data_IF_266192065103
#
_entry.id   IF_266192065103
#
_cell.length_a   1.000
_cell.length_b   1.000
_cell.length_c   1.000
_cell.angle_alpha   90.00
_cell.angle_beta   90.00
_cell.angle_gamma   90.00
#
_symmetry.space_group_name_H-M   'P 1'
#
loop_
_entity.id
_entity.type
_entity.pdbx_description
1 polymer ?
#
# COMPACT_ATOMS: atom_id res chain seq x y z
N UNK A 1 -4.86 28.06 -5.82
CA UNK A 1 -4.59 26.72 -4.73
C UNK A 1 -2.85 26.64 -4.14
N UNK A 2 -2.72 26.10 -2.92
CA UNK A 2 -1.72 26.38 -2.17
C UNK A 2 -0.86 25.12 -2.79
N UNK A 3 0.84 24.84 -3.03
CA UNK A 3 1.71 24.40 -3.33
C UNK A 3 1.11 22.57 -2.76
N UNK A 4 1.25 22.70 -1.21
CA UNK A 4 1.20 21.26 -0.55
C UNK A 4 -0.12 21.22 -0.79
N UNK A 5 -1.10 21.61 -1.32
CA UNK A 5 -2.62 20.82 -1.61
C UNK A 5 -2.44 20.28 -3.22
N UNK A 6 -1.53 21.53 -4.54
CA UNK A 6 -1.24 20.69 -5.36
C UNK A 6 -0.73 19.16 -5.45
N UNK A 7 0.38 19.07 -4.80
CA UNK A 7 1.14 18.01 -3.94
C UNK A 7 0.43 16.66 -4.08
N UNK A 8 -0.11 16.95 -3.17
CA UNK A 8 -1.30 15.72 -3.32
C UNK A 8 -2.33 15.49 -4.33
N UNK A 9 -2.66 16.52 -5.00
CA UNK A 9 -3.44 16.02 -6.37
C UNK A 9 -2.56 15.56 -7.54
N UNK A 10 -1.28 15.45 -7.07
CA UNK A 10 -0.59 15.15 -8.87
C UNK A 10 -1.08 13.79 -8.76
N UNK A 11 -0.94 13.17 -7.91
CA UNK A 11 -1.37 11.03 -8.37
C UNK A 11 -2.14 11.32 -8.80
N UNK A 12 -3.33 11.78 -8.22
CA UNK A 12 -5.22 11.55 -8.81
C UNK A 12 -4.66 12.15 -10.41
N UNK A 13 -4.11 12.97 -10.65
CA UNK A 13 -4.03 13.83 -11.63
C UNK A 13 -3.19 13.05 -12.93
N UNK A 14 -2.24 12.21 -12.52
CA UNK A 14 -1.33 11.23 -13.30
C UNK A 14 -2.25 9.76 -13.24
N UNK A 15 -3.63 9.61 -13.16
CA UNK A 15 -4.18 8.53 -13.05
C UNK A 15 -5.25 9.17 -13.74
N UNK A 16 -5.74 10.06 -13.97
CA UNK A 16 -6.99 10.46 -14.63
C UNK A 16 -7.84 10.43 -13.55
N UNK A 17 -8.00 10.63 -12.41
CA UNK A 17 -9.14 10.22 -11.45
C UNK A 17 -9.67 11.56 -10.80
N UNK A 18 -8.76 12.77 -11.14
CA UNK A 18 -9.34 14.20 -10.22
C UNK A 18 -10.44 14.47 -11.17
N UNK A 19 -11.79 14.76 -10.58
CA UNK A 19 -12.74 15.74 -11.39
C UNK A 19 -12.02 17.01 -12.21
N UNK A 20 -13.41 17.31 -13.03
CA UNK A 20 -13.08 18.29 -13.80
C UNK A 20 -12.44 20.07 -12.84
N UNK A 21 -13.37 20.22 -12.29
CA UNK A 21 -13.02 21.40 -11.45
C UNK A 21 -11.39 21.40 -10.78
N UNK A 22 -11.45 20.59 -10.41
CA UNK A 22 -10.08 20.30 -9.72
C UNK A 22 -8.73 20.20 -10.57
N UNK A 23 -9.03 19.44 -11.87
CA UNK A 23 -7.97 19.59 -12.90
C UNK A 23 -7.78 20.63 -13.60
N UNK A 24 -8.64 21.49 -13.98
CA UNK A 24 -8.39 23.21 -14.28
C UNK A 24 -7.76 23.67 -13.04
N UNK A 25 -8.06 23.67 -11.34
CA UNK A 25 -7.47 24.67 -11.06
C UNK A 25 -6.24 24.44 -10.52
N UNK A 26 -5.77 22.99 -10.76
CA UNK A 26 -4.13 22.45 -11.04
C UNK A 26 -3.69 23.11 -11.83
N UNK A 27 -4.10 22.44 -12.81
CA UNK A 27 -3.11 23.01 -14.49
C UNK A 27 -3.36 24.55 -14.47
N UNK A 28 -3.84 25.07 -13.87
CA UNK A 28 -3.68 27.33 -13.51
C UNK A 28 -2.76 27.07 -12.64
N UNK A 29 -2.77 26.73 -11.59
CA UNK A 29 -1.92 26.31 -10.81
C UNK A 29 -0.13 26.08 -10.87
N UNK A 30 0.33 24.80 -12.17
CA UNK A 30 0.96 24.71 -12.99
C UNK A 30 1.90 25.13 -13.22
N UNK A 31 1.11 26.40 -14.53
CA UNK A 31 1.14 27.39 -15.35
C UNK A 31 1.72 28.76 -14.39
N UNK A 32 1.98 28.95 -12.99
CA UNK A 32 2.25 29.64 -12.47
C UNK A 32 3.39 29.58 -11.55
N UNK A 33 3.48 27.90 -11.60
CA UNK A 33 4.54 27.71 -9.96
C UNK A 33 5.46 26.84 -10.64
N UNK A 34 6.98 27.40 -10.72
CA UNK A 34 7.97 26.41 -11.33
C UNK A 34 7.94 25.23 -10.85
N UNK A 35 7.76 25.34 -9.61
CA UNK A 35 8.51 24.05 -8.61
C UNK A 35 7.88 22.87 -8.74
N UNK A 36 6.51 23.23 -8.86
CA UNK A 36 5.15 22.26 -8.78
C UNK A 36 5.16 21.67 -10.17
N UNK A 37 5.63 22.17 -11.68
CA UNK A 37 5.72 22.52 -13.21
C UNK A 37 6.39 20.97 -13.13
N UNK A 38 7.84 21.33 -12.48
CA UNK A 38 8.88 20.55 -12.32
C UNK A 38 8.47 19.09 -11.88
N UNK A 39 7.82 19.12 -11.25
CA UNK A 39 7.57 17.97 -10.36
C UNK A 39 6.40 17.03 -10.68
N UNK A 40 5.80 17.61 -11.10
CA UNK A 40 4.76 17.02 -11.86
C UNK A 40 5.30 16.70 -13.55
N UNK A 41 6.31 16.79 -13.97
CA UNK A 41 7.05 16.47 -15.36
C UNK A 41 7.76 15.38 -14.66
N UNK A 42 8.81 15.15 -13.47
CA UNK A 42 9.44 14.39 -13.25
C UNK A 42 8.50 12.73 -12.87
N UNK A 43 7.19 13.43 -12.56
CA UNK A 43 6.42 12.18 -12.11
C UNK A 43 6.26 11.32 -13.30
N UNK A 44 5.80 12.15 -14.56
CA UNK A 44 4.85 11.90 -15.88
C UNK A 44 6.43 11.22 -16.79
N UNK A 45 7.41 11.40 -16.52
CA UNK A 45 8.31 11.07 -17.23
C UNK A 45 8.85 9.25 -15.86
N UNK A 46 8.86 9.63 -14.71
CA UNK A 46 8.88 8.22 -14.22
C UNK A 46 7.88 7.65 -14.42
N UNK A 47 6.40 7.87 -14.80
CA UNK A 47 5.42 6.94 -15.03
C UNK A 47 5.56 6.44 -16.05
N UNK A 48 6.04 7.07 -17.27
CA UNK A 48 6.69 6.45 -18.83
C UNK A 48 7.84 5.68 -18.95
N UNK A 49 8.71 5.44 -18.23
CA UNK A 49 9.99 5.07 -17.88
C UNK A 49 9.12 2.74 -17.39
N UNK A 50 8.16 3.61 -16.32
CA UNK A 50 7.56 2.24 -15.74
C UNK A 50 6.40 1.62 -17.05
N UNK A 51 5.83 2.12 -18.35
CA UNK A 51 5.26 2.28 -18.48
C UNK A 51 5.65 1.11 -19.98
N UNK A 52 7.27 1.44 -20.04
CA UNK A 52 8.03 0.51 -21.00
C UNK A 52 8.34 -0.53 -20.94
N UNK A 53 8.21 -0.97 -19.45
CA UNK A 53 8.81 -2.21 -18.87
C UNK A 53 7.32 -3.33 -19.60
N UNK A 54 8.12 -4.51 -20.08
CA UNK A 54 7.14 -5.71 -20.47
C UNK A 54 6.05 -5.80 -19.91
N UNK A 55 4.83 -6.02 -20.32
CA UNK A 55 4.02 -6.79 -19.60
C UNK A 55 3.74 -7.62 -19.84
N UNK A 56 4.08 -8.75 -17.84
CA UNK A 56 4.24 -9.77 -17.77
C UNK A 56 3.00 -10.51 -17.49
N UNK A 57 2.57 -11.14 -18.60
CA UNK A 57 1.23 -11.72 -18.51
C UNK A 57 1.22 -12.98 -17.15
N UNK A 58 0.43 -12.61 -16.48
CA UNK A 58 0.78 -13.67 -15.91
C UNK A 58 0.20 -15.29 -16.51
N UNK A 59 0.70 -16.57 -16.33
CA UNK A 59 0.80 -17.76 -16.62
C UNK A 59 -0.10 -18.38 -15.72
N UNK A 60 -1.34 -17.53 -15.49
CA UNK A 60 -2.51 -18.05 -14.75
C UNK A 60 -3.67 -18.25 -15.42
N UNK A 61 -3.61 -19.27 -15.96
CA UNK A 61 -5.19 -20.05 -16.42
C UNK A 61 -5.92 -19.82 -15.49
N UNK A 62 -7.07 -19.12 -14.86
CA UNK A 62 -7.42 -18.82 -13.73
C UNK A 62 -8.57 -19.94 -14.24
N UNK A 63 -8.54 -21.27 -14.43
CA UNK A 63 -9.81 -22.02 -14.45
C UNK A 63 -10.55 -21.71 -12.89
N UNK A 64 -11.75 -20.70 -13.49
CA UNK A 64 -12.89 -20.30 -12.89
C UNK A 64 -13.58 -21.93 -13.43
N UNK A 65 -13.66 -22.73 -12.49
CA UNK A 65 -14.26 -24.03 -12.76
C UNK A 65 -15.89 -23.32 -12.72
N UNK A 66 -16.53 -22.32 -13.63
CA UNK A 66 -17.92 -22.71 -13.78
C UNK A 66 -18.50 -24.05 -13.94
N UNK A 67 -18.43 -24.56 -12.81
CA UNK A 67 -19.67 -25.40 -12.99
C UNK A 67 -20.45 -25.14 -13.18
N UNK A 68 -21.30 -25.77 -14.32
CA UNK A 68 -22.49 -25.05 -15.03
C UNK A 68 -23.54 -25.28 -13.93
N UNK A 69 -24.37 -25.07 -13.18
CA UNK A 69 -25.14 -24.81 -12.19
C UNK A 69 -26.41 -26.07 -13.15
N UNK A 70 -26.55 -27.39 -13.10
CA UNK A 70 -27.45 -27.92 -14.04
C UNK A 70 -28.34 -27.03 -13.84
N UNK A 71 -28.80 -26.42 -14.65
CA UNK A 71 -30.16 -25.78 -14.43
C UNK A 71 -31.48 -27.20 -14.47
N UNK A 72 -31.51 -27.80 -13.05
CA UNK A 72 -32.60 -28.71 -12.87
C UNK A 72 -33.89 -27.46 -13.17
N UNK A 73 -34.05 -26.12 -13.33
CA UNK A 73 -35.30 -25.57 -13.48
C UNK A 73 -35.72 -25.49 -14.96
N UNK A 74 -34.39 -26.37 -16.24
CA UNK A 74 -35.36 -26.01 -17.48
C UNK A 74 -35.69 -26.93 -17.40
N UNK A 75 -35.85 -28.61 -16.78
CA UNK A 75 -36.90 -29.65 -16.94
C UNK A 75 -38.05 -29.26 -15.89
N UNK A 76 -38.19 -28.34 -15.42
CA UNK A 76 -39.58 -28.23 -14.11
C UNK A 76 -40.59 -27.15 -14.95
N UNK A 77 -40.81 -28.03 -16.48
CA UNK A 77 -42.21 -28.00 -16.86
C UNK A 77 -43.14 -29.29 -16.34
N UNK A 78 -43.59 -29.05 -15.28
CA UNK A 78 -44.37 -29.50 -14.74
C UNK A 78 -45.87 -29.61 -15.34
N UNK A 79 -46.05 -30.08 -15.66
CA UNK A 79 -47.47 -30.18 -16.76
C UNK A 79 -48.81 -30.08 -15.66
N UNK A 80 -49.43 -28.51 -15.10
CA UNK A 80 -50.55 -28.25 -14.50
C UNK A 80 -51.30 -29.43 -15.31
N UNK A 81 -52.23 -30.66 -14.17
CA UNK A 81 -53.16 -30.96 -14.84
C UNK A 81 -54.49 -29.56 -14.31
N UNK A 82 -55.12 -30.41 -14.89
CA UNK A 82 -56.68 -29.05 -15.04
C UNK A 82 -56.88 -29.08 -13.65
N UNK A 83 -57.15 -28.40 -12.66
CA UNK A 83 -57.36 -28.80 -11.22
C UNK A 83 -59.01 -28.33 -11.18
N UNK A 84 -59.38 -30.01 -10.69
CA UNK A 84 -60.65 -30.14 -10.07
C UNK A 84 -60.49 -29.42 -8.46
N UNK A 85 -61.35 -28.86 -8.15
CA UNK A 85 -61.28 -28.03 -6.83
C UNK A 85 -61.20 -29.06 -5.73
N UNK A 86 -61.64 -30.09 -5.75
CA UNK A 86 -61.15 -31.52 -4.85
C UNK A 86 -59.70 -31.57 -4.71
N UNK A 87 -58.70 -31.35 -6.05
CA UNK A 87 -57.46 -31.69 -5.64
C UNK A 87 -56.92 -30.49 -4.99
N UNK A 88 -57.32 -29.70 -4.99
CA UNK A 88 -56.62 -28.02 -4.77
C UNK A 88 -56.40 -28.46 -3.23
N UNK A 89 -57.43 -29.10 -2.44
CA UNK A 89 -57.40 -29.09 -0.84
C UNK A 89 -56.01 -30.16 -0.25
N UNK A 90 -55.72 -31.26 -1.29
CA UNK A 90 -54.85 -32.47 -0.76
C UNK A 90 -53.70 -31.72 -1.50
N UNK A 91 -53.41 -31.00 -2.86
CA UNK A 91 -52.09 -30.64 -2.87
C UNK A 91 -51.88 -29.24 -2.03
N UNK A 92 -52.77 -28.19 -1.54
CA UNK A 92 -52.37 -27.55 -0.51
C UNK A 92 -51.94 -28.26 1.03
N UNK A 93 -52.58 -29.12 1.08
CA UNK A 93 -51.63 -29.99 2.50
C UNK A 93 -50.63 -30.40 2.49
N UNK A 94 -50.43 -31.16 1.10
CA UNK A 94 -48.83 -31.66 0.94
C UNK A 94 -47.66 -30.62 0.84
N UNK A 95 -48.34 -29.72 0.15
CA UNK A 95 -47.49 -28.02 0.11
C UNK A 95 -47.18 -27.87 1.24
N UNK A 96 -48.40 -27.78 2.38
CA UNK A 96 -47.92 -27.07 3.50
C UNK A 96 -46.86 -28.06 4.60
N UNK A 97 -47.12 -29.25 4.05
CA UNK A 97 -46.53 -30.58 4.98
C UNK A 97 -44.62 -30.59 4.98
N UNK A 98 -44.74 -30.26 3.24
CA UNK A 98 -43.54 -29.96 2.66
C UNK A 98 -42.81 -28.53 3.21
N UNK A 99 -43.19 -27.78 3.32
CA UNK A 99 -42.84 -26.11 3.78
C UNK A 99 -42.48 -26.32 5.30
N UNK A 100 -43.40 -27.02 6.20
CA UNK A 100 -43.21 -27.66 7.81
C UNK A 100 -41.81 -28.49 7.62
N UNK A 101 -41.57 -29.26 6.71
CA UNK A 101 -40.42 -30.22 6.72
C UNK A 101 -39.25 -29.20 6.29
N UNK A 102 -39.22 -28.36 5.14
CA UNK A 102 -37.99 -27.94 4.92
C UNK A 102 -37.62 -26.78 5.95
N UNK A 103 -38.93 -25.92 6.68
CA UNK A 103 -38.10 -25.40 8.21
C UNK A 103 -37.62 -26.06 9.11
N UNK A 104 -38.04 -27.23 9.39
CA UNK A 104 -37.79 -28.11 10.81
C UNK A 104 -36.37 -28.39 10.00
N UNK A 105 -35.99 -28.41 8.86
CA UNK A 105 -34.52 -28.52 8.55
C UNK A 105 -33.81 -27.66 8.36
N UNK A 106 -34.45 -26.53 7.93
CA UNK A 106 -33.76 -25.76 7.81
C UNK A 106 -33.36 -24.51 9.37
N UNK A 107 -33.66 -25.54 10.68
CA UNK A 107 -33.73 -25.33 11.90
C UNK A 107 -33.99 -23.03 12.07
N UNK A 108 -35.43 -23.56 11.91
CA UNK A 108 -35.66 -22.15 11.46
C UNK A 108 -36.49 -20.94 12.85
N UNK A 109 -35.78 -20.18 13.43
CA UNK A 109 -36.01 -19.78 14.66
C UNK A 109 -36.74 -18.47 14.47
N UNK A 110 -38.06 -18.29 14.20
CA UNK A 110 -38.98 -17.06 14.88
C UNK A 110 -38.93 -16.17 16.10
N UNK A 111 -38.37 -15.19 15.76
CA UNK A 111 -38.31 -14.14 17.16
C UNK A 111 -39.37 -12.84 16.91
N UNK A 112 -40.28 -12.85 17.60
CA UNK A 112 -41.65 -12.18 17.44
C UNK A 112 -40.68 -10.97 18.68
N UNK A 113 -40.54 -9.82 18.94
CA UNK A 113 -40.24 -8.67 19.95
C UNK A 113 -40.70 -7.64 19.29
N UNK A 114 -40.95 -6.84 20.17
CA UNK A 114 -41.48 -4.91 20.45
C UNK A 114 -40.73 -4.04 19.41
N UNK A 115 -39.67 -4.90 18.64
CA UNK A 115 -38.85 -4.03 17.96
C UNK A 115 -38.93 -4.51 16.30
N UNK A 116 -39.20 -5.61 16.17
CA UNK A 116 -39.44 -6.12 15.10
C UNK A 116 -39.70 -7.55 14.61
N UNK A 117 -39.42 -8.18 13.44
CA UNK A 117 -39.50 -9.39 12.84
C UNK A 117 -38.04 -9.81 12.64
N UNK A 118 -37.60 -11.12 13.47
CA UNK A 118 -36.08 -11.39 13.20
C UNK A 118 -36.44 -13.26 12.86
N UNK A 119 -35.78 -13.36 11.43
CA UNK A 119 -36.11 -14.72 10.72
C UNK A 119 -34.55 -14.98 11.03
N UNK A 120 -34.01 -16.03 11.85
CA UNK A 120 -33.02 -16.86 11.62
C UNK A 120 -33.12 -18.25 11.00
N UNK A 121 -32.44 -18.34 10.25
CA UNK A 121 -31.88 -19.96 9.51
C UNK A 121 -30.82 -20.16 9.28
N UNK A 122 -30.60 -21.51 9.96
CA UNK A 122 -28.85 -21.82 9.74
C UNK A 122 -29.02 -23.14 9.37
N UNK A 123 -28.15 -23.73 8.47
CA UNK A 123 -28.47 -24.72 7.81
C UNK A 123 -27.14 -25.75 8.99
N UNK A 124 -26.45 -24.96 9.88
CA UNK A 124 -25.36 -26.37 10.45
C UNK A 124 -26.13 -26.10 11.76
N UNK A 125 -25.70 -26.66 12.80
CA UNK A 125 -25.94 -26.59 14.02
C UNK A 125 -24.25 -25.91 14.20
N UNK A 126 -24.49 -24.64 14.58
CA UNK A 126 -23.59 -24.19 15.34
C UNK A 126 -23.80 -24.94 16.36
N UNK A 127 -22.52 -25.80 17.07
CA UNK A 127 -21.98 -26.60 18.51
C UNK A 127 -21.66 -25.13 19.34
N UNK A 128 -22.71 -24.74 19.62
CA UNK A 128 -22.31 -23.92 20.95
C UNK A 128 -21.66 -24.59 22.20
N UNK A 129 -20.89 -25.48 21.86
CA UNK A 129 -19.62 -25.39 22.70
C UNK A 129 -18.99 -24.75 23.37
N UNK A 130 -20.05 -24.54 24.65
CA UNK A 130 -19.62 -23.54 25.77
C UNK A 130 -17.72 -23.59 26.05
N UNK A 131 -17.27 -23.57 25.41
CA UNK A 131 -16.04 -22.69 26.34
C UNK A 131 -15.81 -22.97 27.48
N UNK A 132 -15.64 -24.14 27.99
CA UNK A 132 -15.36 -24.10 29.56
C UNK A 132 -14.28 -23.02 29.70
N UNK A 133 -14.38 -22.31 30.77
CA UNK A 133 -13.60 -21.13 31.17
C UNK A 133 -11.85 -21.26 31.36
N UNK A 134 -11.79 -22.79 31.54
CA UNK A 134 -10.68 -23.00 31.73
C UNK A 134 -10.25 -23.52 30.43
N UNK A 135 -10.66 -23.92 29.18
CA UNK A 135 -9.70 -24.03 28.11
C UNK A 135 -9.82 -23.07 27.41
N UNK A 136 -10.32 -21.57 27.61
CA UNK A 136 -10.35 -20.15 27.01
C UNK A 136 -8.81 -19.13 27.44
N UNK A 137 -8.48 -19.81 29.20
CA UNK A 137 -6.98 -19.18 30.30
C UNK A 137 -6.39 -20.08 29.29
N UNK A 138 -6.11 -21.06 29.15
CA UNK A 138 -4.80 -22.30 28.63
C UNK A 138 -4.95 -21.64 26.95
N UNK A 139 -5.75 -21.66 26.07
CA UNK A 139 -5.25 -21.03 24.87
C UNK A 139 -5.25 -19.82 25.24
N UNK A 140 -5.50 -18.56 25.80
CA UNK A 140 -4.90 -17.46 26.04
C UNK A 140 -3.49 -17.10 26.33
N UNK A 141 -3.16 -18.13 27.42
CA UNK A 141 -2.27 -18.15 28.46
C UNK A 141 -0.80 -18.34 26.89
N UNK A 142 -1.54 -19.83 26.30
CA UNK A 142 -0.41 -20.22 24.96
C UNK A 142 -0.55 -19.39 24.07
N UNK A 143 -1.42 -18.39 23.33
CA UNK A 143 -1.11 -17.39 22.36
C UNK A 143 -0.13 -16.34 23.30
N UNK A 144 -0.24 -15.89 24.43
CA UNK A 144 0.55 -14.80 24.98
C UNK A 144 2.00 -15.59 24.94
N UNK A 145 2.04 -16.42 25.08
CA UNK A 145 3.54 -16.87 25.23
C UNK A 145 4.53 -17.24 23.73
N UNK A 146 3.36 -18.07 22.73
CA UNK A 146 3.54 -17.69 21.75
C UNK A 146 4.09 -16.65 21.04
N UNK A 147 3.16 -15.38 21.01
CA UNK A 147 3.51 -13.63 20.56
C UNK A 147 4.67 -13.35 21.44
N UNK A 148 5.03 -13.85 22.53
CA UNK A 148 6.12 -12.99 23.65
C UNK A 148 7.22 -13.58 22.71
N UNK A 149 7.43 -14.75 22.32
CA UNK A 149 8.47 -15.32 21.95
C UNK A 149 8.73 -14.96 20.51
N UNK A 150 7.37 -14.20 19.50
CA UNK A 150 7.81 -13.96 18.38
C UNK A 150 8.60 -12.09 18.72
N UNK A 151 7.66 -11.64 19.79
CA UNK A 151 8.27 -10.46 19.95
C UNK A 151 9.75 -9.82 20.41
N UNK A 152 9.97 -11.19 21.09
CA UNK A 152 11.62 -11.24 21.70
C UNK A 152 12.30 -11.76 20.67
N UNK A 153 11.90 -12.58 19.31
CA UNK A 153 12.92 -12.58 18.17
C UNK A 153 13.07 -11.78 17.26
N UNK A 154 12.15 -11.19 17.38
CA UNK A 154 12.00 -9.76 16.43
C UNK A 154 12.97 -8.71 17.00
N UNK A 155 12.65 -8.05 18.08
CA UNK A 155 13.47 -7.11 19.02
C UNK A 155 14.91 -7.46 19.07
N UNK A 156 15.45 -8.58 18.80
CA UNK A 156 17.17 -9.43 18.30
C UNK A 156 17.58 -9.53 17.40
N UNK A 157 16.63 -9.11 16.26
CA UNK A 157 16.62 -8.95 14.68
C UNK A 157 17.14 -7.43 14.74
N UNK A 158 15.85 -6.68 15.36
CA UNK A 158 16.27 -5.45 14.95
C UNK A 158 17.10 -4.81 15.74
N UNK A 159 17.47 -5.40 16.13
CA UNK A 159 18.82 -5.04 17.63
C UNK A 159 20.33 -5.36 16.39
N UNK A 160 20.51 -6.06 15.60
CA UNK A 160 21.46 -6.75 14.92
C UNK A 160 21.44 -5.53 13.75
N UNK A 161 20.10 -5.23 13.46
CA UNK A 161 20.45 -4.86 11.95
C UNK A 161 20.68 -2.64 12.49
N UNK A 162 20.21 -2.64 13.25
CA UNK A 162 20.36 -1.28 13.87
C UNK A 162 22.23 -1.18 13.97
N UNK A 163 22.40 -2.58 14.71
CA UNK A 163 24.37 -2.02 14.68
C UNK A 163 25.09 -2.42 13.63
N UNK A 164 24.59 -2.91 12.72
CA UNK A 164 24.92 -2.95 11.16
C UNK A 164 24.82 -1.31 10.66
N UNK A 165 24.00 -0.84 10.80
CA UNK A 165 23.50 0.38 10.07
C UNK A 165 24.36 1.47 11.07
N UNK A 166 24.68 1.23 11.94
CA UNK A 166 25.13 2.31 13.04
C UNK A 166 26.59 1.90 12.39
N UNK A 167 27.25 0.98 12.12
CA UNK A 167 28.47 0.57 11.72
C UNK A 167 28.83 1.12 10.52
N UNK A 168 27.57 1.00 9.49
CA UNK A 168 28.17 1.36 8.41
C UNK A 168 27.65 2.92 8.45
N UNK A 169 26.52 3.97 8.91
CA UNK A 169 26.78 5.47 9.38
C UNK A 169 28.46 5.99 9.60
N UNK A 170 28.90 5.20 10.43
CA UNK A 170 30.12 5.33 11.10
C UNK A 170 31.08 5.34 10.30
N UNK A 171 31.09 4.39 8.98
CA UNK A 171 32.27 4.16 8.08
C UNK A 171 31.93 5.63 7.25
N UNK A 172 30.54 5.33 6.46
CA UNK A 172 30.44 6.48 5.46
C UNK A 172 30.71 8.21 6.30
N UNK A 173 30.43 8.46 7.78
CA UNK A 173 31.23 9.49 8.16
C UNK A 173 32.48 9.60 8.86
N UNK A 174 33.08 8.92 8.38
CA UNK A 174 34.57 8.92 8.47
C UNK A 174 35.43 9.13 7.25
N UNK A 175 34.81 8.36 6.12
CA UNK A 175 35.07 8.73 4.39
C UNK A 175 34.75 10.17 4.12
N UNK A 176 33.39 10.82 4.61
CA UNK A 176 33.36 12.13 4.11
C UNK A 176 33.77 13.16 4.74
N UNK A 177 34.72 12.73 6.47
CA UNK A 177 35.59 13.42 6.57
C UNK A 177 36.48 13.23 6.11
N UNK A 178 37.17 12.81 6.00
CA UNK A 178 38.46 12.14 4.95
C UNK A 178 38.64 12.94 3.67
N UNK A 179 37.24 13.10 2.57
CA UNK A 179 37.24 13.80 1.69
C UNK A 179 37.01 15.21 1.65
N UNK A 180 36.83 15.51 2.90
CA UNK A 180 36.52 17.45 3.18
C UNK A 180 37.86 17.64 3.46
N UNK A 181 38.83 16.60 4.59
CA UNK A 181 39.61 17.33 4.65
C UNK A 181 40.94 16.91 3.65
N UNK A 182 40.99 16.25 2.52
CA UNK A 182 41.29 16.36 1.37
C UNK A 182 41.37 17.52 0.60
N UNK A 183 40.06 18.08 0.34
CA UNK A 183 39.58 18.84 -0.54
C UNK A 183 40.28 20.14 0.33
N UNK A 184 39.73 20.29 1.98
CA UNK A 184 40.63 21.36 2.51
C UNK A 184 42.38 21.62 2.33
N UNK A 185 42.68 20.37 2.41
CA UNK A 185 44.58 20.25 1.95
C UNK A 185 44.31 20.85 0.78
N UNK A 186 43.26 20.59 -0.53
CA UNK A 186 43.82 20.89 -1.50
C UNK A 186 43.87 22.77 -1.78
N UNK A 187 42.90 23.12 -1.19
CA UNK A 187 42.37 24.49 -0.90
C UNK A 187 43.52 25.58 -0.65
N UNK A 188 43.70 25.01 0.91
CA UNK A 188 45.25 25.36 1.24
C UNK A 188 45.92 25.34 0.18
N UNK A 189 46.47 24.51 -0.23
CA UNK A 189 47.94 24.26 -1.87
C UNK A 189 47.84 24.88 -2.23
N UNK A 190 46.34 25.33 -3.39
CA UNK A 190 45.80 26.58 -4.23
C UNK A 190 46.48 27.80 -3.63
N UNK A 191 45.94 27.76 -2.25
CA UNK A 191 45.92 29.47 -1.73
C UNK A 191 47.76 29.77 -1.30
N UNK A 192 48.25 28.61 -1.09
CA UNK A 192 49.91 29.11 -0.98
C UNK A 192 50.31 29.57 -1.75
N UNK A 193 50.16 28.59 -3.04
CA UNK A 193 50.71 28.63 -4.60
C UNK A 193 50.45 30.04 -4.73
N UNK A 194 49.34 30.62 -5.24
CA UNK A 194 49.05 31.70 -4.86
C UNK A 194 49.46 33.29 -4.43
N UNK A 195 49.91 32.92 -3.17
CA UNK A 195 50.24 33.87 -1.82
C UNK A 195 52.14 34.12 -2.27
N UNK A 196 52.68 32.88 -2.98
CA UNK A 196 54.13 32.69 -3.77
C UNK A 196 54.14 33.26 -4.85
N UNK A 197 53.18 32.77 -5.85
CA UNK A 197 53.40 33.21 -7.32
C UNK A 197 53.03 34.93 -7.01
N UNK A 198 52.07 35.80 -6.14
CA UNK A 198 52.45 36.79 -6.12
C UNK A 198 53.15 37.15 -5.23
N UNK A 199 54.07 37.16 -4.20
CA UNK A 199 55.34 37.43 -4.00
C UNK A 199 56.16 37.47 -4.83
N UNK A 200 56.65 36.60 -5.66
CA UNK A 200 57.37 36.09 -7.04
C UNK A 200 56.77 37.23 -8.02
N UNK A 201 56.14 37.31 -8.49
CA UNK A 201 55.73 38.51 -8.59
C UNK A 201 56.20 40.15 -8.59
N UNK A 202 56.07 40.01 -7.12
CA UNK A 202 56.73 41.51 -6.52
C UNK A 202 58.13 41.80 -7.02
N UNK A 203 58.63 40.72 -6.32
CA UNK A 203 59.97 40.70 -6.50
C UNK A 203 60.41 40.96 -7.96
N UNK A 204 60.16 40.28 -8.53
CA UNK A 204 60.35 40.61 -10.27
C UNK A 204 59.91 41.80 -10.41
N UNK A 205 59.13 42.56 -10.71
CA UNK A 205 58.78 44.00 -10.26
C UNK A 205 59.69 45.30 -9.82
N UNK A 206 60.25 44.95 -8.24
CA UNK A 206 61.12 45.49 -7.73
C UNK A 206 62.22 45.40 -8.47
N UNK A 207 62.76 44.16 -8.88
CA UNK A 207 64.18 44.16 -9.52
C UNK A 207 64.58 44.53 -10.94
N UNK A 208 63.15 44.77 -11.64
CA UNK A 208 63.32 45.51 -12.68
C UNK A 208 63.13 46.75 -12.52
N UNK A 209 62.58 47.17 -11.55
CA UNK A 209 62.59 49.25 -11.02
C UNK A 209 63.92 49.09 -10.52
N UNK A 210 64.35 48.63 -9.86
CA UNK A 210 66.30 48.46 -9.67
C UNK A 210 67.22 48.62 -10.73
N UNK A 211 66.70 47.60 -11.54
CA UNK A 211 67.92 47.96 -12.60
C UNK A 211 67.65 49.37 -13.90
N UNK A 212 66.67 49.56 -13.70
CA UNK A 212 66.60 50.60 -14.50
C UNK A 212 66.57 51.63 -14.00
N UNK A 213 67.22 52.07 -13.10
CA UNK A 213 67.87 53.14 -12.14
C UNK A 213 68.81 53.01 -12.31
N UNK A 214 69.82 51.93 -12.89
CA UNK A 214 71.04 51.65 -12.67
C UNK A 214 71.69 51.65 -14.25
N UNK A 215 70.82 52.43 -15.16
CA UNK A 215 71.17 52.72 -16.48
C UNK A 215 70.81 54.23 -16.43
#
# INVERSE_FOLDING_TARGET
>A
MKCNDTKLLLMDYLYEELDDASKRDLEQHLKTCADCAAESKSLQETHKLFATLPEIEPEERLIFSENPRKSWLKNLRFSLPQLSFARLGYAAGLAFLILVAVASLANMEVKYDQQGFALRMSLFPQKTQAITPEMQEVFVAKLREENQAVLASYLEQERLLNEKKLETMMVSYKQQLDRQRQYDMQLIGRGLDAVRESQNSQYQKLMRDVNFQRK
#
